data_IF_775104111935
#
_entry.id   IF_775104111935
#
_cell.length_a   1.000
_cell.length_b   1.000
_cell.length_c   1.000
_cell.angle_alpha   90.00
_cell.angle_beta   90.00
_cell.angle_gamma   90.00
#
_symmetry.space_group_name_H-M   'P 1'
#
loop_
_entity.id
_entity.type
_entity.pdbx_description
1 polymer ?
#
# COMPACT_ATOMS: atom_id res chain seq x y z
N UNK A 1 -20.63 -21.15 -7.96
CA UNK A 1 -19.32 -20.85 -7.73
C UNK A 1 -19.05 -20.42 -5.89
N UNK A 2 -18.86 -21.44 -5.27
CA UNK A 2 -18.96 -20.32 -3.84
C UNK A 2 -17.38 -19.66 -3.84
N UNK A 3 -17.94 -17.92 -2.89
CA UNK A 3 -17.25 -16.93 -3.09
C UNK A 3 -15.56 -17.65 -2.77
N UNK A 4 -14.41 -17.15 -2.62
CA UNK A 4 -12.84 -17.33 -2.31
C UNK A 4 -13.27 -16.98 -0.66
N UNK A 5 -12.66 -17.77 0.06
CA UNK A 5 -12.73 -17.54 1.35
C UNK A 5 -11.64 -16.33 2.07
N UNK A 6 -12.10 -15.60 3.29
CA UNK A 6 -11.24 -14.49 3.42
C UNK A 6 -9.90 -15.07 4.79
N UNK A 7 -8.85 -14.14 4.82
CA UNK A 7 -7.98 -14.54 6.10
C UNK A 7 -8.31 -13.25 7.15
N UNK A 8 -8.22 -13.74 8.51
CA UNK A 8 -8.48 -12.44 9.21
C UNK A 8 -7.60 -12.67 10.26
N UNK A 9 -7.12 -11.60 10.74
CA UNK A 9 -5.84 -11.61 11.64
C UNK A 9 -6.92 -11.14 13.32
N UNK A 10 -6.75 -12.35 14.08
CA UNK A 10 -7.84 -12.46 14.88
C UNK A 10 -7.98 -11.32 16.35
N UNK A 11 -5.89 -10.63 16.41
CA UNK A 11 -6.30 -9.70 17.07
C UNK A 11 -4.52 -8.92 16.70
N UNK A 12 -4.81 -7.72 17.32
CA UNK A 12 -3.42 -6.86 17.35
C UNK A 12 -2.33 -7.48 18.33
N UNK A 13 -0.76 -7.77 17.49
CA UNK A 13 0.10 -7.79 18.90
C UNK A 13 1.04 -7.41 17.54
N UNK A 14 2.07 -6.83 18.68
CA UNK A 14 3.77 -6.17 17.87
C UNK A 14 4.67 -7.68 18.07
N UNK A 15 4.08 -8.43 18.63
CA UNK A 15 5.00 -9.97 18.19
C UNK A 15 5.03 -10.19 16.73
N UNK A 16 3.23 -10.21 16.39
CA UNK A 16 2.91 -10.74 15.19
C UNK A 16 2.90 -9.98 13.95
N UNK A 17 3.48 -8.62 13.91
CA UNK A 17 3.31 -7.74 13.03
C UNK A 17 3.79 -8.30 11.52
N UNK A 18 5.03 -8.78 11.58
CA UNK A 18 5.55 -9.20 10.52
C UNK A 18 5.26 -10.37 9.50
N UNK A 19 4.82 -11.39 10.77
CA UNK A 19 3.77 -12.62 10.45
C UNK A 19 2.49 -12.32 9.14
N UNK A 20 1.37 -11.28 9.50
CA UNK A 20 0.68 -11.04 9.16
C UNK A 20 1.13 -9.80 7.86
N UNK A 21 2.09 -9.45 7.87
CA UNK A 21 2.41 -8.73 7.12
C UNK A 21 2.88 -9.41 5.83
N UNK A 22 3.33 -10.34 6.03
CA UNK A 22 3.53 -11.76 4.85
C UNK A 22 1.79 -12.24 4.48
N UNK A 23 1.46 -12.93 5.70
CA UNK A 23 0.41 -13.66 5.26
C UNK A 23 -0.56 -12.76 4.41
N UNK A 24 -0.90 -11.28 4.85
CA UNK A 24 -1.85 -10.81 4.16
C UNK A 24 -1.51 -10.00 3.21
N UNK A 25 -0.14 -10.27 2.17
CA UNK A 25 0.62 -9.64 1.43
C UNK A 25 -0.31 -9.24 0.01
N UNK A 26 -0.22 -8.36 -0.17
CA UNK A 26 -1.15 -8.11 -1.81
C UNK A 26 -0.33 -7.50 -2.56
N UNK A 27 -1.02 -7.83 -3.83
CA UNK A 27 -0.31 -7.64 -5.32
C UNK A 27 -0.84 -8.39 -6.33
N UNK A 28 -0.24 -8.11 -7.47
CA UNK A 28 -1.29 -8.07 -9.08
C UNK A 28 -0.04 -9.27 -9.70
N UNK A 29 1.22 -9.45 -9.56
CA UNK A 29 2.36 -10.09 -10.02
C UNK A 29 3.43 -8.84 -10.74
N UNK A 30 2.82 -7.79 -10.90
CA UNK A 30 3.85 -6.81 -11.04
C UNK A 30 4.16 -6.06 -9.94
N UNK A 31 3.86 -5.94 -9.02
CA UNK A 31 3.98 -5.02 -7.75
C UNK A 31 3.23 -5.86 -6.69
N UNK A 32 4.01 -6.04 -5.53
CA UNK A 32 4.10 -6.81 -4.55
C UNK A 32 4.54 -5.72 -3.25
N UNK A 33 3.45 -5.68 -2.52
CA UNK A 33 3.08 -4.72 -1.01
C UNK A 33 3.06 -5.82 0.18
N UNK A 34 3.73 -5.41 0.99
CA UNK A 34 3.52 -6.43 2.81
C UNK A 34 2.15 -5.67 3.39
N UNK A 35 1.75 -6.31 4.04
CA UNK A 35 0.55 -6.09 4.57
C UNK A 35 0.97 -5.11 6.12
N UNK A 36 2.16 -4.73 5.91
CA UNK A 36 2.24 -3.27 7.05
C UNK A 36 1.16 -2.54 7.61
N UNK A 37 1.56 -2.26 8.59
CA UNK A 37 -0.11 -1.35 9.49
C UNK A 37 0.90 0.00 8.91
N UNK A 38 0.02 1.15 8.71
CA UNK A 38 -0.12 2.16 8.37
C UNK A 38 0.47 2.88 9.68
N UNK A 39 0.51 2.94 10.41
CA UNK A 39 1.30 3.85 11.91
C UNK A 39 2.96 2.36 11.78
N UNK A 40 3.47 3.93 12.42
CA UNK A 40 5.29 2.96 12.83
C UNK A 40 4.99 2.07 14.10
N UNK A 41 5.34 0.90 13.65
CA UNK A 41 5.66 -0.12 15.66
C UNK A 41 7.31 -0.55 14.82
N UNK A 42 7.44 -0.10 16.26
CA UNK A 42 9.22 -0.84 16.41
C UNK A 42 9.41 -2.36 15.72
N UNK A 43 9.87 -2.43 15.25
CA UNK A 43 10.40 -4.04 14.35
C UNK A 43 9.34 -4.21 13.23
N UNK A 44 8.68 -3.23 12.88
CA UNK A 44 7.51 -3.64 11.28
C UNK A 44 8.06 -3.52 10.43
N UNK A 45 8.36 -4.32 9.48
CA UNK A 45 9.44 -4.22 8.26
C UNK A 45 8.30 -4.07 6.91
N UNK A 46 8.30 -2.96 6.56
CA UNK A 46 7.55 -2.21 5.40
C UNK A 46 8.51 -3.06 4.27
N UNK A 47 7.41 -3.49 2.82
CA UNK A 47 8.38 -3.57 2.10
C UNK A 47 7.50 -4.01 0.61
N UNK A 48 7.78 -3.14 -0.17
CA UNK A 48 7.41 -2.86 -1.29
C UNK A 48 8.19 -3.03 -2.71
N UNK A 49 7.64 -3.94 -4.02
CA UNK A 49 8.40 -4.64 -5.00
C UNK A 49 7.81 -4.68 -6.11
N UNK A 50 8.75 -4.71 -7.20
CA UNK A 50 7.86 -4.53 -8.68
C UNK A 50 8.87 -5.82 -9.25
N UNK A 51 7.82 -6.35 -9.54
CA UNK A 51 8.51 -8.06 -10.56
C UNK A 51 9.96 -7.33 -11.84
N UNK A 52 11.26 -8.02 -11.67
CA UNK A 52 11.92 -7.71 -12.29
C UNK A 52 13.14 -6.31 -12.02
N UNK A 53 12.62 -5.73 -10.94
CA UNK A 53 13.37 -4.41 -10.65
C UNK A 53 14.69 -4.75 -9.09
N UNK A 54 15.79 -5.16 -10.60
CA UNK A 54 16.83 -5.91 -9.43
C UNK A 54 17.52 -4.66 -9.39
N UNK A 55 18.99 -4.63 -7.90
CA UNK A 55 20.33 -3.96 -8.01
C UNK A 55 20.74 -5.09 -7.49
N UNK A 56 21.98 -4.76 -7.49
CA UNK A 56 23.47 -5.18 -6.95
C UNK A 56 24.00 -4.30 -6.18
N UNK A 57 23.95 -3.86 -4.90
CA UNK A 57 24.76 -2.86 -4.16
C UNK A 57 26.19 -2.98 -4.22
N UNK A 58 26.96 -4.27 -4.47
CA UNK A 58 28.37 -4.37 -4.81
C UNK A 58 29.16 -5.29 -5.67
N UNK A 59 30.11 -4.77 -5.83
CA UNK A 59 31.16 -6.25 -6.49
C UNK A 59 31.06 -7.48 -5.25
N UNK A 60 30.39 -8.64 -6.24
CA UNK A 60 30.22 -9.93 -4.82
C UNK A 60 29.20 -10.19 -4.18
N UNK A 61 27.97 -9.07 -4.48
CA UNK A 61 27.23 -9.51 -3.52
C UNK A 61 25.68 -9.84 -4.71
N UNK A 62 24.56 -10.22 -4.32
CA UNK A 62 23.49 -10.86 -4.95
C UNK A 62 22.80 -9.91 -5.63
N UNK A 63 22.11 -10.11 -6.96
CA UNK A 63 21.11 -9.56 -7.17
C UNK A 63 19.96 -9.37 -6.00
N UNK A 64 19.56 -8.42 -5.68
CA UNK A 64 18.17 -8.52 -5.12
C UNK A 64 16.68 -7.66 -6.13
N UNK A 65 15.66 -7.75 -5.20
CA UNK A 65 14.69 -7.24 -5.50
C UNK A 65 14.98 -5.91 -4.77
N UNK A 66 14.61 -4.84 -5.66
CA UNK A 66 14.85 -3.51 -4.37
C UNK A 66 13.72 -3.80 -3.99
N UNK A 67 13.56 -3.07 -2.49
CA UNK A 67 12.59 -2.59 -1.55
C UNK A 67 12.24 -0.90 -1.72
N UNK A 68 11.31 -0.49 -2.58
CA UNK A 68 11.07 0.51 -2.75
C UNK A 68 10.37 1.34 -1.97
N UNK A 69 10.28 3.03 -1.84
CA UNK A 69 10.14 3.84 -1.22
C UNK A 69 8.33 3.64 -0.50
N UNK A 70 8.14 3.45 0.56
CA UNK A 70 7.07 3.46 1.21
C UNK A 70 6.16 3.93 1.22
N UNK A 71 4.78 3.73 0.52
CA UNK A 71 3.66 4.75 0.16
C UNK A 71 2.61 4.03 1.21
N UNK A 72 2.58 3.34 2.47
CA UNK A 72 1.27 3.32 3.26
C UNK A 72 1.34 3.37 4.46
N UNK A 73 2.95 4.02 4.87
CA UNK A 73 3.02 4.79 6.13
C UNK A 73 2.17 6.08 5.78
N UNK A 74 1.57 6.28 7.65
CA UNK A 74 0.88 7.21 7.70
C UNK A 74 0.85 7.67 9.24
N UNK A 75 0.65 9.06 9.42
CA UNK A 75 0.94 9.40 10.93
C UNK A 75 -0.41 10.29 11.01
N UNK A 76 -1.39 9.82 12.20
CA UNK A 76 -2.55 10.64 12.45
C UNK A 76 -1.66 10.84 13.70
N UNK A 77 -2.47 11.76 14.05
CA UNK A 77 -2.90 12.64 15.28
C UNK A 77 -3.97 13.19 15.64
N UNK A 78 -4.49 13.33 16.80
CA UNK A 78 -5.60 13.14 16.92
C UNK A 78 -5.73 14.24 18.32
N UNK A 79 -5.80 15.25 18.19
CA UNK A 79 -6.00 16.21 19.57
C UNK A 79 -4.63 16.56 19.83
N UNK A 80 -3.69 16.21 18.91
CA UNK A 80 -1.94 15.85 19.38
C UNK A 80 -1.61 14.67 20.02
N UNK A 81 -2.20 13.81 20.29
CA UNK A 81 -2.26 12.13 20.52
C UNK A 81 -1.93 11.56 19.31
N UNK A 82 -0.58 11.15 19.30
CA UNK A 82 -0.65 10.13 17.89
C UNK A 82 -1.31 8.60 18.02
N UNK A 83 -2.17 8.33 17.20
CA UNK A 83 -2.74 7.24 16.98
C UNK A 83 -2.03 6.47 17.12
N UNK A 84 -2.00 5.19 18.01
CA UNK A 84 -1.34 3.81 18.11
C UNK A 84 -2.21 2.83 18.26
N UNK A 85 -2.00 1.30 17.57
CA UNK A 85 -3.05 0.20 18.23
C UNK A 85 -2.47 -0.18 19.75
N UNK A 86 -3.64 -0.44 20.21
CA UNK A 86 -3.61 -0.51 21.76
C UNK A 86 -5.09 -1.75 21.71
N UNK A 87 -4.71 -2.54 23.00
CA UNK A 87 -5.44 -3.91 22.86
C UNK A 87 -6.94 -3.46 22.52
N UNK A 88 -7.50 -2.58 22.20
CA UNK A 88 -8.78 -2.49 21.61
C UNK A 88 -9.51 -2.94 20.62
N UNK A 89 -10.69 -2.93 20.78
CA UNK A 89 -11.71 -3.57 19.37
C UNK A 89 -11.10 -3.65 18.21
N UNK A 90 -10.71 -4.18 17.13
CA UNK A 90 -9.83 -4.11 15.88
C UNK A 90 -10.45 -5.15 15.31
N UNK A 91 -10.64 -4.92 13.92
CA UNK A 91 -10.68 -5.92 13.19
C UNK A 91 -9.77 -6.03 11.60
N UNK A 92 -8.91 -7.29 11.05
CA UNK A 92 -8.29 -6.87 9.84
C UNK A 92 -8.45 -8.20 8.87
N UNK A 93 -8.72 -8.05 7.98
CA UNK A 93 -9.72 -8.73 6.73
C UNK A 93 -8.56 -8.70 5.75
N UNK A 94 -8.25 -9.89 5.07
CA UNK A 94 -7.73 -9.85 3.60
C UNK A 94 -8.95 -10.93 2.95
N UNK A 95 -9.83 -9.85 1.95
CA UNK A 95 -10.65 -10.83 0.71
C UNK A 95 -10.09 -11.23 -0.41
N UNK A 96 -9.67 -12.76 -0.47
CA UNK A 96 -8.96 -13.07 -1.19
C UNK A 96 -10.11 -12.93 -2.98
N UNK A 97 -11.22 -12.50 -2.90
CA UNK A 97 -12.63 -12.51 -3.77
C UNK A 97 -11.52 -11.36 -4.36
N UNK A 98 -10.88 -9.99 -3.81
CA UNK A 98 -10.93 -8.64 -4.51
C UNK A 98 -9.29 -8.33 -4.03
N UNK A 99 -8.56 -8.72 -3.32
CA UNK A 99 -7.51 -8.60 -3.47
C UNK A 99 -7.56 -7.51 -2.08
N UNK A 100 -8.33 -6.67 -1.84
CA UNK A 100 -8.69 -5.74 -0.81
C UNK A 100 -8.36 -6.11 1.09
N UNK A 101 -7.63 -5.39 1.36
CA UNK A 101 -7.34 -5.70 2.85
C UNK A 101 -8.24 -4.59 3.50
N UNK A 102 -8.84 -4.76 4.55
CA UNK A 102 -9.60 -3.93 5.55
C UNK A 102 -9.42 -3.89 6.78
N UNK A 103 -9.56 -2.99 7.73
CA UNK A 103 -9.49 -2.83 8.89
C UNK A 103 -10.24 -1.92 9.51
N UNK A 104 -10.77 -1.96 10.74
CA UNK A 104 -11.88 -1.48 11.74
C UNK A 104 -11.00 -1.26 13.27
N UNK A 105 -10.93 -0.05 13.62
CA UNK A 105 -10.80 0.15 14.39
C UNK A 105 -11.56 1.11 15.67
N UNK A 106 -11.95 0.90 16.85
CA UNK A 106 -12.23 1.88 18.00
C UNK A 106 -11.28 2.30 18.89
N UNK A 107 -10.67 3.39 18.71
CA UNK A 107 -9.61 4.21 19.61
C UNK A 107 -10.10 5.08 21.10
N UNK A 108 -9.02 4.76 21.85
CA UNK A 108 -10.07 6.08 22.96
C UNK A 108 -8.22 6.98 23.05
N UNK A 109 -8.59 8.17 22.95
CA UNK A 109 -7.47 9.49 23.57
C UNK A 109 -7.28 9.16 25.15
N UNK A 110 -6.11 9.29 25.62
CA UNK A 110 -5.72 9.39 26.88
C UNK A 110 -6.52 9.80 27.64
N UNK A 111 -7.54 11.03 27.24
CA UNK A 111 -8.78 11.61 28.32
C UNK A 111 -10.01 11.01 27.97
N UNK A 112 -10.15 9.60 27.24
CA UNK A 112 -11.21 8.80 27.01
C UNK A 112 -12.19 9.30 25.53
N UNK A 113 -12.13 10.45 25.09
CA UNK A 113 -12.75 10.48 23.91
C UNK A 113 -12.29 9.22 22.81
N UNK A 114 -13.30 8.82 22.58
CA UNK A 114 -13.54 7.42 21.15
C UNK A 114 -13.66 7.92 19.94
N UNK A 115 -13.11 7.31 18.86
CA UNK A 115 -12.95 7.44 17.35
C UNK A 115 -13.50 5.97 16.94
N UNK A 116 -13.79 5.68 15.73
CA UNK A 116 -13.63 4.59 14.85
C UNK A 116 -12.32 5.21 13.46
N UNK A 117 -12.42 4.29 13.24
CA UNK A 117 -10.49 4.31 12.33
C UNK A 117 -10.76 3.60 11.66
N UNK A 118 -11.04 3.83 10.34
CA UNK A 118 -11.01 2.36 9.04
C UNK A 118 -10.04 2.98 8.44
N UNK A 119 -9.68 1.65 7.46
CA UNK A 119 -8.27 1.94 6.95
C UNK A 119 -9.17 0.44 5.64
N UNK A 120 -8.89 0.65 4.43
CA UNK A 120 -9.01 -0.28 2.92
C UNK A 120 -7.98 0.14 2.44
N UNK A 121 -7.25 -0.75 1.73
CA UNK A 121 -6.45 -0.71 0.51
C UNK A 121 -6.29 -1.79 -0.06
N UNK A 122 -6.04 -1.56 -1.48
CA UNK A 122 -6.08 -3.21 -2.88
C UNK A 122 -4.75 -2.54 -3.27
N UNK A 123 -3.98 -3.43 -4.20
CA UNK A 123 -3.21 -3.64 -5.16
C UNK A 123 -3.94 -3.35 -6.42
N UNK A 124 -4.19 -2.97 -7.36
CA UNK A 124 -5.21 -3.11 -8.41
C UNK A 124 -4.35 -4.11 -9.74
N UNK A 125 -5.68 -5.08 -9.75
CA UNK A 125 -5.69 -6.28 -10.86
C UNK A 125 -6.14 -5.82 -12.49
N UNK A 126 -6.47 -4.70 -12.48
CA UNK A 126 -7.16 -3.99 -13.48
C UNK A 126 -5.87 -2.85 -14.08
N UNK A 127 -5.64 -1.90 -13.28
CA UNK A 127 -4.34 -0.94 -13.58
C UNK A 127 -3.46 -1.35 -12.80
N UNK A 128 -2.15 -1.84 -13.21
CA UNK A 128 -0.94 -3.02 -12.62
C UNK A 128 -0.39 -2.18 -11.27
N UNK A 129 0.29 -0.91 -11.86
CA UNK A 129 0.74 0.42 -11.20
C UNK A 129 0.27 0.92 -10.29
N UNK A 130 -1.30 0.96 -9.93
CA UNK A 130 -2.04 1.44 -8.90
C UNK A 130 -2.20 0.59 -7.75
N UNK A 131 -1.86 1.53 -6.79
CA UNK A 131 -2.28 1.46 -5.04
C UNK A 131 -3.71 2.48 -4.85
N UNK A 132 -4.60 1.64 -4.05
CA UNK A 132 -5.34 2.24 -3.62
C UNK A 132 -5.95 2.36 -2.16
N UNK A 133 -5.55 3.34 -1.14
CA UNK A 133 -5.68 3.57 0.05
C UNK A 133 -7.01 4.34 0.48
N UNK A 134 -7.66 4.11 1.59
CA UNK A 134 -8.81 5.32 1.87
C UNK A 134 -8.54 4.95 3.55
N UNK A 135 -8.75 5.80 4.56
CA UNK A 135 -9.00 5.90 5.49
C UNK A 135 -9.99 7.08 6.03
N UNK A 136 -10.80 6.05 6.73
CA UNK A 136 -11.24 7.37 7.68
C UNK A 136 -11.97 7.82 9.08
N UNK A 137 -12.52 8.92 9.52
CA UNK A 137 -11.44 8.94 10.65
C UNK A 137 -13.20 9.49 11.02
N UNK A 138 -13.60 9.18 12.14
CA UNK A 138 -15.02 9.79 13.06
C UNK A 138 -15.03 9.52 14.32
N UNK A 139 -14.91 10.81 14.82
CA UNK A 139 -15.00 11.20 16.47
C UNK A 139 -16.70 10.80 17.15
N UNK A 140 -16.84 10.03 18.08
CA UNK A 140 -17.61 9.20 18.36
C UNK A 140 -18.50 10.34 19.68
N UNK A 141 -17.83 11.09 20.39
CA UNK A 141 -18.18 12.17 21.39
C UNK A 141 -17.89 13.39 21.62
N UNK A 142 -16.64 13.85 20.84
CA UNK A 142 -16.47 14.76 21.32
C UNK A 142 -16.07 15.55 19.82
N UNK A 143 -15.70 17.07 19.56
CA UNK A 143 -15.29 18.00 18.26
C UNK A 143 -13.71 17.70 18.90
N UNK A 144 -12.65 17.59 17.78
CA UNK A 144 -12.05 16.80 17.49
C UNK A 144 -10.65 17.64 16.41
N UNK A 145 -9.92 18.18 16.69
CA UNK A 145 -8.45 18.32 16.02
C UNK A 145 -8.04 17.15 15.10
N UNK A 146 -7.61 17.00 13.76
CA UNK A 146 -7.56 15.92 13.16
C UNK A 146 -5.99 15.97 12.33
N UNK A 147 -4.92 15.60 12.29
CA UNK A 147 -3.51 16.09 11.79
C UNK A 147 -3.41 14.70 11.08
N UNK A 148 -3.55 14.56 9.64
CA UNK A 148 -2.87 13.55 9.28
C UNK A 148 -1.51 13.72 8.16
N UNK A 149 -0.56 12.65 8.52
CA UNK A 149 0.88 12.78 7.72
C UNK A 149 0.73 12.00 7.21
N UNK A 150 1.00 11.97 5.52
CA UNK A 150 1.43 10.73 4.77
C UNK A 150 1.93 11.24 2.84
N UNK A 151 2.76 9.95 2.47
CA UNK A 151 3.29 10.55 1.24
C UNK A 151 4.04 9.52 0.59
N UNK A 152 5.26 9.67 0.88
CA UNK A 152 6.71 8.90 -0.35
C UNK A 152 7.76 9.16 0.60
N UNK A 153 8.02 7.88 1.41
CA UNK A 153 9.07 7.33 2.26
C UNK A 153 10.40 6.65 1.83
N UNK A 154 11.41 7.41 1.30
CA UNK A 154 11.99 6.42 0.71
C UNK A 154 13.38 6.13 1.56
N UNK A 155 12.91 6.44 2.55
CA UNK A 155 14.52 6.25 3.54
C UNK A 155 14.10 4.16 4.04
N UNK A 156 13.43 3.51 2.98
CA UNK A 156 13.36 2.46 3.32
C UNK A 156 14.73 1.72 2.48
N UNK A 157 14.93 0.38 2.99
CA UNK A 157 16.22 -0.22 2.43
C UNK A 157 16.19 -1.98 2.26
N UNK A 158 17.29 -2.56 1.76
CA UNK A 158 17.24 -4.04 1.95
C UNK A 158 18.24 -4.38 2.97
N UNK A 159 17.44 -4.64 4.35
CA UNK A 159 18.28 -4.90 5.75
C UNK A 159 18.97 -3.60 5.48
N UNK A 160 18.78 -2.33 5.91
CA UNK A 160 20.07 -1.57 6.06
C UNK A 160 20.79 -1.09 4.97
N UNK A 161 20.75 -1.41 3.59
CA UNK A 161 21.29 -1.50 2.42
C UNK A 161 20.41 -0.54 1.79
N UNK A 162 20.59 0.90 1.40
CA UNK A 162 19.88 1.96 0.59
C UNK A 162 20.41 1.08 -0.67
N UNK A 163 19.54 1.14 -1.76
CA UNK A 163 19.76 0.68 -3.42
C UNK A 163 19.17 1.60 -4.36
N UNK A 164 18.56 3.12 -3.90
CA UNK A 164 18.15 3.67 -4.64
C UNK A 164 18.75 5.17 -4.36
N UNK A 165 19.36 5.79 -5.01
CA UNK A 165 19.00 7.04 -5.53
C UNK A 165 18.22 8.44 -5.80
N UNK A 166 17.51 9.55 -5.01
CA UNK A 166 16.80 10.46 -4.96
C UNK A 166 17.24 11.47 -6.23
N UNK A 167 16.31 10.84 -7.54
CA UNK A 167 16.82 11.88 -8.71
C UNK A 167 15.77 13.11 -8.66
N UNK A 168 14.84 13.15 -8.36
CA UNK A 168 13.91 14.39 -8.48
C UNK A 168 13.04 13.88 -7.42
N UNK A 169 12.26 15.18 -6.55
CA UNK A 169 11.37 14.88 -5.86
C UNK A 169 10.29 16.21 -5.97
N UNK A 170 9.17 16.47 -6.11
CA UNK A 170 8.84 17.53 -6.91
C UNK A 170 7.22 17.45 -6.24
N UNK A 171 6.55 18.34 -6.02
CA UNK A 171 5.00 18.65 -5.76
C UNK A 171 4.22 19.25 -7.16
N UNK A 172 3.19 18.80 -7.50
CA UNK A 172 2.68 19.66 -8.33
C UNK A 172 1.30 20.12 -8.41
N UNK A 173 1.17 20.97 -8.98
CA UNK A 173 -0.30 21.80 -8.26
C UNK A 173 -0.49 21.51 -6.77
N UNK A 174 -1.86 21.35 -5.87
CA UNK A 174 -2.15 20.85 -5.03
C UNK A 174 -2.03 20.02 -4.30
N UNK A 175 -2.07 19.02 -4.92
CA UNK A 175 -2.06 17.59 -4.64
C UNK A 175 -1.54 16.60 -5.24
N UNK A 176 -0.57 16.55 -5.94
CA UNK A 176 0.12 15.39 -6.66
C UNK A 176 1.87 15.44 -6.43
N UNK A 177 2.12 14.27 -5.55
CA UNK A 177 3.50 14.43 -5.14
C UNK A 177 3.98 13.52 -5.98
N UNK A 178 5.56 13.41 -6.72
CA UNK A 178 6.41 12.59 -7.28
C UNK A 178 7.57 12.37 -6.78
N UNK A 179 8.25 11.32 -6.42
CA UNK A 179 9.72 11.08 -6.28
C UNK A 179 10.04 9.56 -7.57
N UNK A 180 11.05 10.45 -7.81
CA UNK A 180 11.51 9.40 -9.48
C UNK A 180 13.24 9.14 -8.65
N UNK A 181 13.47 7.59 -8.33
CA UNK A 181 14.33 7.25 -7.87
C UNK A 181 15.19 6.29 -9.09
N UNK A 182 16.98 6.62 -8.99
CA UNK A 182 17.32 5.98 -9.68
C UNK A 182 18.06 4.49 -9.21
N UNK A 183 18.39 3.47 -9.18
CA UNK A 183 19.27 2.69 -8.74
C UNK A 183 20.66 3.39 -8.71
N UNK A 184 21.61 2.65 -7.66
CA UNK A 184 22.84 3.30 -7.32
C UNK A 184 23.94 3.17 -8.63
N UNK A 185 23.77 2.22 -9.51
CA UNK A 185 24.31 2.15 -10.22
C UNK A 185 23.92 2.47 -11.95
N UNK A 186 22.86 3.15 -12.14
CA UNK A 186 22.51 4.24 -12.77
C UNK A 186 21.61 3.26 -13.59
N UNK A 187 21.03 2.19 -14.24
CA UNK A 187 20.84 1.43 -14.63
C UNK A 187 18.95 1.52 -14.72
N UNK A 188 18.52 1.64 -13.65
CA UNK A 188 16.86 1.72 -13.74
C UNK A 188 16.33 3.20 -12.77
N UNK A 189 15.33 3.26 -13.18
CA UNK A 189 14.96 4.31 -12.97
C UNK A 189 13.32 3.61 -12.48
N UNK A 190 12.79 4.16 -11.35
CA UNK A 190 11.25 4.05 -10.43
C UNK A 190 11.13 5.34 -10.72
N UNK A 191 9.61 5.57 -10.87
CA UNK A 191 8.58 6.74 -10.61
C UNK A 191 7.63 6.35 -9.87
N UNK A 192 7.09 7.12 -8.39
CA UNK A 192 6.62 7.01 -7.93
C UNK A 192 5.58 8.51 -7.68
N UNK A 193 4.19 8.48 -7.79
CA UNK A 193 2.98 9.65 -8.30
C UNK A 193 2.23 9.23 -7.00
N UNK A 194 2.34 10.13 -6.19
CA UNK A 194 1.26 10.08 -5.61
C UNK A 194 0.12 11.15 -5.68
N UNK A 195 -1.07 11.17 -5.16
CA UNK A 195 -2.33 12.10 -4.68
C UNK A 195 -2.87 11.90 -3.60
N UNK A 196 -2.94 12.42 -2.72
CA UNK A 196 -4.51 12.47 -1.63
C UNK A 196 -5.28 13.21 -1.27
N UNK A 197 -6.91 13.14 -1.78
CA UNK A 197 -7.61 13.73 -2.24
C UNK A 197 -8.75 13.81 -0.54
N UNK A 198 -8.71 14.75 0.47
CA UNK A 198 -9.58 14.81 1.21
C UNK A 198 -10.70 15.47 1.57
N UNK A 199 -11.81 14.77 2.18
CA UNK A 199 -12.88 14.98 2.21
C UNK A 199 -13.09 16.33 3.19
N UNK A 200 -14.27 17.23 3.32
CA UNK A 200 -14.19 18.25 3.88
C UNK A 200 -13.60 19.66 3.85
N UNK A 201 -13.64 20.47 4.60
CA UNK A 201 -12.96 22.11 4.91
C UNK A 201 -11.60 21.31 5.55
N UNK A 202 -10.58 21.62 4.51
CA UNK A 202 -9.07 20.90 5.14
C UNK A 202 -8.30 21.88 5.02
N UNK A 203 -6.95 22.09 5.50
CA UNK A 203 -5.94 22.39 5.45
C UNK A 203 -4.63 21.66 5.04
N UNK A 204 -4.25 21.35 4.22
CA UNK A 204 -3.14 21.15 3.77
C UNK A 204 -1.61 22.23 3.21
N UNK A 205 -0.46 21.22 3.58
CA UNK A 205 0.97 21.76 3.91
C UNK A 205 2.22 20.26 2.82
N UNK A 206 2.48 20.58 2.48
CA UNK A 206 4.10 19.54 1.63
C UNK A 206 5.38 19.74 2.23
N UNK A 207 6.22 18.90 2.66
CA UNK A 207 7.22 18.77 3.49
C UNK A 207 8.15 18.07 2.57
N UNK A 208 9.49 17.79 1.84
CA UNK A 208 10.39 17.54 1.21
C UNK A 208 11.40 17.64 2.49
N UNK A 209 11.69 16.41 2.78
CA UNK A 209 13.03 16.23 3.89
C UNK A 209 13.65 14.45 4.37
N UNK A 210 14.67 14.93 4.17
CA UNK A 210 15.47 13.42 4.93
C UNK A 210 14.96 12.33 3.93
N UNK A 211 14.66 12.20 2.87
CA UNK A 211 14.25 11.29 1.97
C UNK A 211 12.62 11.09 2.16
N UNK A 212 12.08 12.20 2.49
CA UNK A 212 10.43 11.88 2.57
C UNK A 212 9.96 12.87 2.21
N UNK A 213 8.47 12.77 0.66
CA UNK A 213 7.92 13.55 0.42
C UNK A 213 6.69 13.41 1.24
N UNK A 214 5.97 14.67 1.85
CA UNK A 214 4.93 14.11 2.61
C UNK A 214 4.08 15.17 2.70
N UNK A 215 2.53 15.05 2.47
CA UNK A 215 1.64 16.06 2.48
C UNK A 215 0.81 15.34 4.12
N UNK A 216 0.87 16.67 4.49
CA UNK A 216 0.63 17.19 5.68
C UNK A 216 -1.49 17.64 5.87
N UNK A 217 -2.26 17.00 6.59
CA UNK A 217 -3.95 17.49 6.38
C UNK A 217 -4.11 17.64 7.57
N UNK A 218 -4.42 18.93 8.21
CA UNK A 218 -5.54 19.07 9.31
C UNK A 218 -7.05 19.44 8.73
N UNK A 219 -7.87 18.72 9.82
CA UNK A 219 -9.04 19.06 9.47
C UNK A 219 -9.52 19.30 11.31
N UNK A 220 -10.98 20.02 11.42
CA UNK A 220 -11.91 19.81 12.56
C UNK A 220 -13.40 19.53 12.58
N UNK A 221 -13.43 18.39 13.03
CA UNK A 221 -14.34 17.60 12.88
C UNK A 221 -15.35 17.85 14.32
N UNK A 222 -16.76 18.00 14.12
CA UNK A 222 -17.40 18.00 15.01
C UNK A 222 -17.77 16.28 15.68
N UNK A 223 -18.40 16.08 16.24
CA UNK A 223 -18.78 14.76 17.11
C UNK A 223 -19.75 13.77 15.97
N UNK A 224 -19.39 12.60 15.41
CA UNK A 224 -20.14 11.90 14.10
C UNK A 224 -19.48 12.52 13.07
N UNK A 225 -19.15 13.27 12.88
CA UNK A 225 -18.61 14.18 11.33
C UNK A 225 -17.44 13.13 11.24
N UNK A 226 -17.41 12.64 9.66
CA UNK A 226 -16.46 11.95 8.97
C UNK A 226 -15.37 12.30 8.26
N UNK A 227 -14.05 12.70 8.83
CA UNK A 227 -13.47 12.38 7.42
C UNK A 227 -12.89 11.57 6.46
N UNK A 228 -12.61 11.59 5.49
CA UNK A 228 -11.95 10.66 4.64
C UNK A 228 -10.85 11.04 3.77
N UNK A 229 -9.51 10.42 3.83
CA UNK A 229 -8.28 10.18 3.06
C UNK A 229 -8.76 9.24 1.94
N UNK A 230 -8.49 9.61 0.39
CA UNK A 230 -8.38 8.69 -0.46
C UNK A 230 -7.15 9.18 -1.27
N UNK A 231 -6.05 7.77 -0.99
CA UNK A 231 -4.30 8.08 -1.75
C UNK A 231 -4.47 7.08 -2.39
N UNK A 232 -4.13 7.35 -3.55
CA UNK A 232 -3.87 6.72 -4.53
C UNK A 232 -2.36 7.21 -5.03
N UNK A 233 -1.66 5.99 -5.30
CA UNK A 233 -0.40 5.93 -5.89
C UNK A 233 -0.14 4.67 -7.26
N UNK A 234 0.69 5.57 -8.01
CA UNK A 234 0.80 5.20 -9.21
C UNK A 234 2.27 5.11 -9.25
N UNK A 235 3.09 3.66 -9.55
CA UNK A 235 4.08 3.31 -9.79
C UNK A 235 4.64 2.60 -11.25
N UNK A 236 5.52 2.98 -12.07
CA UNK A 236 6.37 2.87 -12.87
C UNK A 236 7.55 2.37 -12.90
N UNK A 237 8.31 1.88 -14.05
CA UNK A 237 9.60 1.95 -13.67
C UNK A 237 10.51 1.59 -15.19
N UNK A 238 11.51 1.19 -15.32
CA UNK A 238 11.79 1.26 -16.67
C UNK A 238 14.01 1.28 -16.53
N UNK A 239 14.03 0.16 -17.48
CA UNK A 239 16.00 0.05 -17.60
C UNK A 239 16.12 0.17 -19.12
N UNK A 240 15.19 0.87 -19.58
CA UNK A 240 15.83 1.99 -20.78
C UNK A 240 15.29 3.37 -20.75
N UNK A 241 16.43 3.94 -21.10
CA UNK A 241 16.40 5.46 -20.78
C UNK A 241 16.30 5.97 -22.05
N UNK A 242 15.55 5.66 -22.94
CA UNK A 242 15.77 6.45 -24.58
C UNK A 242 14.85 7.30 -24.32
N UNK A 243 13.75 7.06 -23.48
CA UNK A 243 12.76 8.17 -23.50
C UNK A 243 13.33 9.44 -22.55
N UNK A 244 13.10 10.52 -22.54
CA UNK A 244 13.42 11.82 -21.21
C UNK A 244 13.05 11.55 -20.29
N UNK A 245 13.33 12.09 -19.40
CA UNK A 245 12.99 11.70 -17.76
C UNK A 245 11.96 12.32 -17.25
N UNK A 246 11.84 13.31 -17.56
CA UNK A 246 10.45 14.43 -17.01
C UNK A 246 9.44 14.22 -18.50
N UNK A 247 9.93 13.44 -19.36
CA UNK A 247 8.48 13.45 -20.24
C UNK A 247 8.18 11.74 -19.79
N UNK A 248 8.87 10.98 -19.29
CA UNK A 248 7.97 9.32 -18.57
C UNK A 248 7.75 10.14 -17.40
N UNK A 249 8.06 10.52 -16.08
CA UNK A 249 7.95 10.94 -15.28
C UNK A 249 6.27 11.87 -15.34
N UNK A 250 6.29 12.46 -16.31
CA UNK A 250 4.91 13.36 -16.82
C UNK A 250 3.79 12.28 -16.94
N UNK A 251 4.17 11.22 -17.53
CA UNK A 251 3.59 10.31 -18.33
C UNK A 251 2.65 9.26 -17.18
N UNK A 252 3.55 8.81 -16.03
CA UNK A 252 3.01 8.92 -14.81
C UNK A 252 2.29 9.65 -13.77
N UNK A 253 2.15 10.76 -13.89
CA UNK A 253 1.20 11.48 -13.04
C UNK A 253 0.20 11.43 -14.05
N UNK A 254 -0.19 11.81 -15.49
CA UNK A 254 -1.34 11.80 -15.88
C UNK A 254 -1.76 10.07 -16.07
N UNK A 255 -1.15 9.23 -15.68
CA UNK A 255 -2.02 7.96 -15.28
C UNK A 255 -3.17 8.19 -14.05
N UNK A 256 -2.02 8.64 -13.28
CA UNK A 256 -2.43 8.38 -11.91
C UNK A 256 -3.92 9.80 -11.67
N UNK A 257 -3.29 11.18 -12.60
CA UNK A 257 -4.61 11.92 -12.53
C UNK A 257 -5.79 11.56 -13.25
N UNK A 258 -5.64 10.15 -14.32
CA UNK A 258 -6.95 9.49 -15.08
C UNK A 258 -7.93 8.88 -13.42
N UNK A 259 -6.84 8.18 -12.84
CA UNK A 259 -7.35 7.69 -11.78
C UNK A 259 -7.93 8.09 -10.56
N UNK A 260 -7.26 9.28 -10.40
CA UNK A 260 -8.03 9.96 -9.57
C UNK A 260 -9.47 10.94 -10.23
N UNK A 261 -9.65 10.68 -10.77
CA UNK A 261 -11.22 10.82 -11.29
C UNK A 261 -12.20 9.77 -10.94
N UNK A 262 -11.74 8.76 -10.55
CA UNK A 262 -12.68 7.90 -9.79
C UNK A 262 -13.22 7.90 -8.34
N UNK A 263 -13.38 6.85 -7.52
CA UNK A 263 -14.21 7.16 -6.57
C UNK A 263 -12.53 5.69 -6.09
N UNK A 264 -12.92 5.66 -4.91
CA UNK A 264 -12.29 4.49 -4.51
C UNK A 264 -12.81 3.13 -4.44
N UNK A 265 -14.51 2.96 -4.60
CA UNK A 265 -15.46 2.03 -4.77
C UNK A 265 -15.35 1.30 -6.24
N UNK A 266 -14.86 2.56 -7.53
CA UNK A 266 -15.25 2.22 -8.67
C UNK A 266 -13.53 1.46 -9.34
N UNK A 267 -12.78 2.19 -8.63
CA UNK A 267 -10.93 1.19 -8.50
C UNK A 267 -11.66 -0.07 -8.31
N UNK A 268 -11.72 -0.34 -6.99
CA UNK A 268 -12.05 -2.15 -6.57
C UNK A 268 -13.06 -2.84 -7.39
N UNK A 269 -13.41 -2.01 -7.80
CA UNK A 269 -14.94 -2.58 -8.76
C UNK A 269 -14.41 -3.51 -10.06
N UNK A 270 -13.73 -2.45 -10.71
CA UNK A 270 -12.89 -2.29 -11.80
C UNK A 270 -11.70 -3.91 -11.68
N UNK A 271 -10.74 -3.47 -10.43
CA UNK A 271 -9.60 -4.77 -9.99
C UNK A 271 -11.08 -5.92 -9.12
N UNK A 272 -11.54 -5.91 -8.83
CA UNK A 272 -12.54 -6.77 -8.59
C UNK A 272 -13.05 -7.90 -9.41
N UNK A 273 -13.48 -7.36 -10.76
CA UNK A 273 -13.82 -7.93 -11.73
C UNK A 273 -12.59 -8.51 -12.40
N UNK A 274 -11.57 -8.37 -12.49
CA UNK A 274 -10.53 -8.91 -12.83
C UNK A 274 -10.20 -10.09 -12.05
N UNK A 275 -10.15 -10.13 -10.72
CA UNK A 275 -9.79 -11.10 -9.50
C UNK A 275 -11.09 -12.49 -9.56
N UNK A 276 -12.29 -11.86 -10.29
CA UNK A 276 -13.44 -12.59 -10.61
C UNK A 276 -13.51 -13.54 -11.60
N UNK A 277 -12.64 -12.90 -12.48
CA UNK A 277 -12.72 -13.61 -14.22
C UNK A 277 -11.43 -14.28 -14.05
N UNK A 278 -10.56 -14.45 -12.98
CA UNK A 278 -9.41 -15.11 -12.37
C UNK A 278 -9.45 -16.57 -11.92
N UNK A 279 -10.28 -16.27 -10.75
CA UNK A 279 -11.15 -17.26 -9.67
C UNK A 279 -11.62 -17.79 -10.61
N UNK A 280 -13.05 -17.53 -11.52
CA UNK A 280 -13.21 -18.34 -12.75
C UNK A 280 -12.88 -19.21 -13.10
N UNK A 281 -11.35 -19.15 -13.73
CA UNK A 281 -11.00 -20.13 -14.04
C UNK A 281 -9.51 -21.16 -13.34
N UNK A 282 -9.38 -20.58 -12.19
CA UNK A 282 -8.60 -21.18 -11.58
C UNK A 282 -8.60 -21.66 -10.13
N UNK A 283 -9.67 -21.45 -9.59
CA UNK A 283 -10.05 -21.98 -8.52
C UNK A 283 -10.33 -23.66 -8.45
N UNK A 284 -9.44 -24.21 -7.27
CA UNK A 284 -9.99 -25.41 -7.39
C UNK A 284 -10.60 -25.77 -6.07
N UNK A 285 -11.33 -26.76 -6.25
CA UNK A 285 -13.11 -26.96 -5.17
C UNK A 285 -12.44 -28.00 -4.43
N UNK A 286 -11.95 -28.23 -3.55
CA UNK A 286 -11.73 -29.55 -2.68
C UNK A 286 -13.22 -30.19 -2.90
N UNK A 287 -13.35 -31.30 -2.53
CA UNK A 287 -14.83 -32.54 -2.69
C UNK A 287 -14.15 -33.29 -1.27
N UNK A 288 -15.01 -32.92 0.32
CA UNK A 288 -14.86 -33.73 0.84
C UNK A 288 -13.79 -33.10 2.30
N UNK A 289 -13.41 -32.34 1.52
CA UNK A 289 -12.48 -32.03 3.11
C UNK A 289 -13.47 -30.60 3.75
N UNK A 290 -12.94 -30.04 4.88
CA UNK A 290 -13.07 -29.54 5.57
C UNK A 290 -12.97 -27.55 4.98
N UNK A 291 -14.06 -26.98 5.43
CA UNK A 291 -13.47 -25.49 5.74
C UNK A 291 -12.05 -25.16 5.36
N UNK A 292 -11.55 -25.53 6.27
CA UNK A 292 -9.71 -25.28 6.61
C UNK A 292 -8.98 -25.36 4.88
N UNK A 293 -9.31 -26.69 4.69
CA UNK A 293 -8.61 -27.29 3.56
C UNK A 293 -9.06 -26.05 2.17
N UNK A 294 -9.92 -26.05 2.27
CA UNK A 294 -10.27 -25.14 1.09
C UNK A 294 -9.81 -23.47 1.10
N UNK A 295 -9.68 -22.81 2.64
CA UNK A 295 -9.03 -22.02 3.02
C UNK A 295 -7.77 -21.79 2.36
N UNK A 296 -6.96 -23.13 3.15
CA UNK A 296 -5.79 -23.25 2.74
C UNK A 296 -5.44 -23.36 1.45
N UNK A 297 -6.14 -24.08 0.11
CA UNK A 297 -5.87 -23.50 -1.13
C UNK A 297 -6.22 -22.46 -1.59
N UNK A 298 -7.06 -21.67 -1.26
CA UNK A 298 -7.34 -20.57 -1.97
C UNK A 298 -6.48 -19.45 -1.68
N UNK A 299 -5.85 -19.52 -0.23
CA UNK A 299 -4.91 -19.05 0.15
C UNK A 299 -3.48 -19.41 -0.59
N UNK A 300 -3.23 -20.37 -0.75
CA UNK A 300 -2.00 -20.71 -1.97
C UNK A 300 -2.37 -20.38 -3.15
N UNK A 301 -3.35 -20.57 -3.95
CA UNK A 301 -3.74 -19.98 -5.27
C UNK A 301 -3.76 -18.33 -5.38
N UNK A 302 -4.05 -17.69 -4.19
CA UNK A 302 -3.43 -16.30 -3.96
C UNK A 302 -2.23 -15.81 -4.20
N UNK A 303 -1.83 -16.28 -3.32
CA UNK A 303 0.16 -15.79 -3.25
C UNK A 303 0.31 -16.56 -4.50
N UNK A 304 -0.19 -17.75 -5.19
CA UNK A 304 0.37 -17.72 -6.29
C UNK A 304 0.08 -16.52 -7.39
N UNK A 305 -1.06 -16.11 -7.35
CA UNK A 305 -1.37 -15.05 -8.41
C UNK A 305 -0.51 -13.66 -7.93
N UNK A 306 -0.54 -13.48 -6.55
CA UNK A 306 0.27 -11.84 -6.42
C UNK A 306 2.06 -12.34 -7.03
N UNK A 307 2.04 -13.26 -6.54
CA UNK A 307 3.88 -13.09 -6.59
C UNK A 307 4.58 -13.83 -8.06
N UNK A 308 3.11 -14.00 -9.50
CA UNK A 308 3.63 -14.60 -10.79
C UNK A 308 3.34 -13.22 -11.99
N UNK A 309 4.66 -12.89 -12.31
CA UNK A 309 4.71 -11.99 -13.33
C UNK A 309 3.84 -12.01 -14.47
N UNK A 310 2.84 -12.80 -14.48
CA UNK A 310 1.82 -13.03 -16.26
C UNK A 310 2.14 -11.94 -17.11
N UNK A 311 2.44 -10.22 -16.71
CA UNK A 311 2.48 -8.96 -17.43
C UNK A 311 3.60 -9.30 -18.33
N UNK A 312 5.02 -9.89 -17.99
CA UNK A 312 5.92 -9.87 -19.08
C UNK A 312 6.78 -11.50 -18.62
N UNK A 313 6.49 -11.83 -20.28
CA UNK A 313 7.37 -13.10 -20.08
C UNK A 313 9.15 -13.02 -20.18
N UNK A 314 9.59 -12.34 -20.02
CA UNK A 314 11.26 -12.16 -19.63
C UNK A 314 11.23 -12.36 -18.10
N UNK A 315 10.11 -11.84 -17.03
CA UNK A 315 10.59 -12.41 -15.71
C UNK A 315 9.54 -13.47 -15.04
N UNK A 316 10.45 -14.44 -14.55
CA UNK A 316 9.56 -15.62 -13.18
C UNK A 316 9.32 -14.97 -12.21
N UNK A 317 8.68 -15.71 -11.32
CA UNK A 317 8.34 -15.78 -9.79
C UNK A 317 9.94 -15.29 -9.21
N UNK A 318 10.11 -14.43 -8.30
CA UNK A 318 10.99 -13.79 -7.76
C UNK A 318 11.45 -15.19 -6.56
N UNK A 319 12.58 -15.15 -5.84
CA UNK A 319 12.71 -16.34 -4.93
C UNK A 319 11.82 -15.86 -3.21
N UNK A 320 11.75 -15.20 -2.80
CA UNK A 320 10.72 -14.64 -2.12
C UNK A 320 9.53 -13.90 -2.32
N UNK A 321 9.11 -14.31 -3.78
CA UNK A 321 7.82 -13.61 -4.29
C UNK A 321 8.03 -12.45 -4.56
N UNK A 322 7.06 -11.30 -4.09
CA UNK A 322 6.93 -9.74 -4.38
C UNK A 322 6.77 -9.68 -2.85
N UNK A 323 7.08 -10.34 -1.86
CA UNK A 323 6.41 -10.21 -0.15
C UNK A 323 7.74 -10.01 0.34
N UNK A 324 8.65 -9.93 -0.24
CA UNK A 324 10.93 -9.50 -0.18
C UNK A 324 10.75 -10.54 1.39
N UNK A 325 11.47 -9.93 2.58
CA UNK A 325 11.75 -10.18 3.36
C UNK A 325 10.47 -10.46 4.34
N UNK A 326 10.73 -11.63 4.74
CA UNK A 326 10.29 -12.23 6.03
C UNK A 326 10.93 -12.26 7.16
#
# INVERSE_FOLDING_TARGET
MTRPVTLTEPHFSQHTLNKYASLMAQGNGYLGLRASHEEDYTRQTRGMYLAGFYHRAGKGEINELVNLPDVVGMEIAINGEVFSLSHEAWQRELDFASGELRRNVVWRTSNGSGYTIASRRFVSADQLPLIALEITITPLDADTSVLISTGIDATQTNHGRQHLDETQVRVFGQHLMQGIYTTQDGRSDVAISCCCMVSGDVQQCYTAKERRLQQHTSAQLHAGETVTLQKLVWIDWRDDRQAVLDEWGSASLRQLEMCAQQSYDQLLAASTENWRQWWQKRRITVNGGDAHDQQALDYALYHLRIMTPAHDERSSIAAKGLTGEG
#
